data_IF_987125202912
#
_entry.id   IF_987125202912
#
_cell.length_a   1.000
_cell.length_b   1.000
_cell.length_c   1.000
_cell.angle_alpha   90.00
_cell.angle_beta   90.00
_cell.angle_gamma   90.00
#
_symmetry.space_group_name_H-M   'P 1'
#
loop_
_entity.id
_entity.type
_entity.pdbx_description
1 polymer ?
#
# COMPACT_ATOMS: atom_id res chain seq x y z
N UNK A 1 -20.50 -34.98 17.84
CA UNK A 1 -18.45 -35.13 18.26
C UNK A 1 -18.11 -34.30 17.43
N UNK A 2 -18.87 -34.42 15.84
CA UNK A 2 -17.54 -33.99 14.76
C UNK A 2 -17.25 -32.80 14.12
N UNK A 3 -18.67 -31.62 14.80
CA UNK A 3 -18.98 -30.56 14.42
C UNK A 3 -17.72 -29.62 14.93
N UNK A 4 -18.22 -29.65 16.20
CA UNK A 4 -16.93 -29.32 17.23
C UNK A 4 -15.79 -29.16 17.03
N UNK A 5 -15.13 -30.60 16.74
CA UNK A 5 -13.55 -30.51 16.18
C UNK A 5 -13.95 -29.87 14.69
N UNK A 6 -13.71 -29.72 13.60
CA UNK A 6 -14.21 -29.35 12.88
C UNK A 6 -14.31 -27.70 13.12
N UNK A 7 -15.24 -27.26 13.83
CA UNK A 7 -14.65 -25.62 14.09
C UNK A 7 -13.66 -25.25 14.70
N UNK A 8 -13.28 -26.09 15.45
CA UNK A 8 -11.61 -25.90 16.22
C UNK A 8 -10.55 -25.89 15.15
N UNK A 9 -10.87 -26.95 14.19
CA UNK A 9 -10.26 -26.92 13.55
C UNK A 9 -10.10 -25.92 11.90
N UNK A 10 -11.48 -25.46 12.14
CA UNK A 10 -11.43 -24.27 10.82
C UNK A 10 -10.59 -22.89 11.93
N UNK A 11 -11.28 -22.65 13.14
CA UNK A 11 -10.55 -21.39 13.52
C UNK A 11 -8.49 -21.54 13.89
N UNK A 12 -8.22 -22.72 13.90
CA UNK A 12 -6.98 -22.88 14.23
C UNK A 12 -6.28 -22.10 13.15
N UNK A 13 -6.76 -22.40 11.30
CA UNK A 13 -6.00 -21.78 10.33
C UNK A 13 -6.68 -20.68 10.09
N UNK A 14 -7.04 -20.07 10.66
CA UNK A 14 -7.57 -18.58 10.11
C UNK A 14 -6.51 -17.44 10.15
N UNK A 15 -6.42 -17.05 9.17
CA UNK A 15 -4.91 -15.92 8.89
C UNK A 15 -5.29 -15.45 9.82
N UNK A 16 -4.13 -14.42 10.32
CA UNK A 16 -4.50 -13.29 11.19
C UNK A 16 -4.64 -12.26 10.53
N UNK A 17 -4.54 -11.75 9.68
CA UNK A 17 -4.62 -10.42 8.80
C UNK A 17 -6.17 -10.74 8.47
N UNK A 18 -6.84 -11.75 7.94
CA UNK A 18 -8.61 -11.76 7.88
C UNK A 18 -9.09 -11.50 8.98
N UNK A 19 -8.32 -12.12 10.12
CA UNK A 19 -8.78 -12.11 11.71
C UNK A 19 -9.21 -10.80 11.95
N UNK A 20 -7.90 -10.19 11.87
CA UNK A 20 -8.13 -8.93 12.37
C UNK A 20 -9.06 -7.83 11.54
N UNK A 21 -8.90 -7.29 10.19
CA UNK A 21 -9.80 -6.95 9.92
C UNK A 21 -11.07 -7.27 9.10
N UNK A 22 -11.49 -8.57 9.57
CA UNK A 22 -12.91 -9.57 8.85
C UNK A 22 -13.03 -9.33 7.40
N UNK A 23 -11.99 -9.92 6.74
CA UNK A 23 -11.64 -10.00 5.67
C UNK A 23 -11.24 -11.10 4.70
N UNK A 24 -12.19 -11.39 3.40
CA UNK A 24 -11.47 -13.15 3.09
C UNK A 24 -10.44 -13.42 2.53
N UNK A 25 -9.75 -12.59 1.75
CA UNK A 25 -8.57 -13.00 1.41
C UNK A 25 -7.75 -11.81 2.29
N UNK A 26 -5.95 -12.34 2.38
CA UNK A 26 -5.20 -11.07 3.30
C UNK A 26 -4.67 -10.25 2.60
N UNK A 27 -5.17 -9.49 1.40
CA UNK A 27 -5.08 -9.06 0.57
C UNK A 27 -5.38 -7.59 0.91
N UNK A 28 -4.41 -6.87 1.18
CA UNK A 28 -5.00 -4.67 1.66
C UNK A 28 -4.46 -4.13 0.23
N UNK A 29 -5.73 -3.51 -0.30
CA UNK A 29 -4.92 -2.45 -1.04
C UNK A 29 -4.41 -1.04 -0.86
N UNK A 30 -3.29 -0.98 -1.43
CA UNK A 30 -2.42 0.50 -0.45
C UNK A 30 -3.09 1.78 -0.90
N UNK A 31 -3.51 2.43 0.29
CA UNK A 31 -3.41 3.51 0.43
C UNK A 31 -2.63 4.71 -0.34
N UNK A 32 -3.11 4.37 -1.90
CA UNK A 32 -2.16 5.53 -2.54
C UNK A 32 -2.75 7.19 -2.92
N UNK A 33 -1.87 7.94 -3.09
CA UNK A 33 -2.20 9.50 -3.21
C UNK A 33 -2.69 9.05 -4.80
N UNK A 34 -4.21 10.17 -5.13
CA UNK A 34 -4.59 10.08 -6.49
C UNK A 34 -5.48 8.97 -7.01
N UNK A 35 -4.01 7.60 -6.46
CA UNK A 35 -4.73 6.90 -6.99
C UNK A 35 -6.58 6.56 -6.11
N UNK A 36 -6.50 5.64 -4.83
CA UNK A 36 -7.13 5.26 -3.65
C UNK A 36 -8.46 6.20 -3.47
N UNK A 37 -9.47 6.59 -4.47
CA UNK A 37 -10.79 6.90 -3.86
C UNK A 37 -11.58 6.26 -3.26
N UNK A 38 -13.08 6.31 -3.46
CA UNK A 38 -13.98 5.83 -2.71
C UNK A 38 -14.48 4.17 -3.85
N UNK A 39 -14.54 4.33 -4.96
CA UNK A 39 -14.57 3.53 -5.93
C UNK A 39 -13.67 2.20 -6.12
N UNK A 40 -12.16 2.48 -5.84
CA UNK A 40 -10.90 1.73 -5.59
C UNK A 40 -11.33 0.84 -4.18
N UNK A 41 -11.51 1.57 -3.48
CA UNK A 41 -11.66 0.92 -1.80
C UNK A 41 -12.71 0.16 -1.97
N UNK A 42 -14.17 0.49 -2.06
CA UNK A 42 -15.29 -0.59 -1.92
C UNK A 42 -14.97 -1.56 -2.85
N UNK A 43 -14.49 -1.46 -4.30
CA UNK A 43 -14.41 -2.75 -5.00
C UNK A 43 -13.59 -3.57 -4.45
N UNK A 44 -12.39 -3.13 -3.96
CA UNK A 44 -11.56 -4.35 -3.55
C UNK A 44 -12.12 -4.93 -2.04
N UNK A 45 -13.15 -4.16 -1.27
CA UNK A 45 -13.56 -4.61 -0.19
C UNK A 45 -14.79 -5.73 -0.75
N UNK A 46 -15.61 -5.45 -1.41
CA UNK A 46 -16.44 -5.86 -2.07
C UNK A 46 -15.74 -7.55 -2.68
N UNK A 47 -14.78 -7.48 -3.14
CA UNK A 47 -14.33 -8.56 -3.71
C UNK A 47 -13.05 -9.27 -3.13
N UNK A 48 -13.43 -9.20 -1.52
CA UNK A 48 -13.17 -10.01 -0.41
C UNK A 48 -11.36 -9.25 0.12
N UNK A 49 -10.99 -8.34 -0.69
CA UNK A 49 -9.98 -7.64 0.44
C UNK A 49 -10.27 -6.79 1.29
N UNK A 50 -9.33 -6.14 1.70
CA UNK A 50 -9.60 -4.72 2.42
C UNK A 50 -8.93 -3.68 1.55
N UNK A 51 -10.07 -2.66 1.06
CA UNK A 51 -9.87 -1.17 0.64
C UNK A 51 -9.36 -0.59 1.33
N UNK A 52 -8.50 0.51 1.11
CA UNK A 52 -7.88 1.86 2.02
C UNK A 52 -8.44 3.39 1.08
N UNK A 53 -8.89 3.94 1.37
CA UNK A 53 -8.63 5.40 1.05
C UNK A 53 -8.12 6.01 1.29
N UNK A 54 -7.08 6.53 0.66
CA UNK A 54 -5.71 7.37 0.73
C UNK A 54 -6.01 8.79 0.79
N UNK A 55 -5.76 9.51 2.25
CA UNK A 55 -6.20 10.38 2.66
C UNK A 55 -5.00 11.51 2.33
N UNK A 56 -4.01 11.14 1.88
CA UNK A 56 -3.00 12.04 1.63
C UNK A 56 -2.78 12.90 0.55
N UNK A 57 -4.06 12.96 -0.20
CA UNK A 57 -4.26 13.76 -1.67
C UNK A 57 -5.30 14.48 -1.24
N UNK A 58 -6.43 14.28 0.00
CA UNK A 58 -7.81 14.79 0.11
C UNK A 58 -7.41 16.34 0.94
N UNK A 59 -8.39 17.08 0.82
CA UNK A 59 -8.63 17.95 1.58
C UNK A 59 -9.67 17.45 2.76
N UNK A 60 -10.16 17.95 4.12
CA UNK A 60 -11.04 17.20 4.94
C UNK A 60 -12.55 16.57 4.01
N UNK A 61 -12.69 17.83 3.96
CA UNK A 61 -14.40 17.35 3.19
C UNK A 61 -14.51 16.52 2.30
N UNK A 62 -13.82 16.85 1.14
CA UNK A 62 -13.24 15.57 0.18
C UNK A 62 -12.94 14.43 0.81
N UNK A 63 -12.16 14.12 2.12
CA UNK A 63 -12.21 12.63 2.68
C UNK A 63 -13.49 12.36 3.17
N UNK A 64 -14.22 13.14 3.59
CA UNK A 64 -15.47 12.84 4.35
C UNK A 64 -16.63 12.63 2.98
N UNK A 65 -16.38 12.38 2.28
CA UNK A 65 -17.50 12.51 1.00
C UNK A 65 -16.99 11.51 0.35
N UNK A 66 -15.34 11.22 0.41
CA UNK A 66 -15.31 9.43 0.47
C UNK A 66 -15.59 8.57 1.01
N UNK A 67 -15.50 8.72 2.49
CA UNK A 67 -15.82 8.07 3.35
C UNK A 67 -17.14 7.53 3.36
N UNK A 68 -18.64 8.65 2.83
CA UNK A 68 -19.63 8.70 2.99
C UNK A 68 -20.20 7.85 1.81
N UNK A 69 -19.48 8.11 0.86
CA UNK A 69 -19.37 7.00 -0.82
C UNK A 69 -19.40 5.98 -0.93
N UNK A 70 -17.84 5.57 0.13
CA UNK A 70 -17.56 3.93 0.51
C UNK A 70 -18.54 3.38 0.95
N UNK A 71 -19.30 3.67 1.98
CA UNK A 71 -20.18 3.32 3.18
C UNK A 71 -21.47 3.24 2.51
N UNK A 72 -21.69 4.00 1.27
CA UNK A 72 -23.08 3.81 0.41
C UNK A 72 -22.84 2.75 -0.39
N UNK A 73 -21.28 2.29 -1.14
CA UNK A 73 -21.10 1.32 -2.01
C UNK A 73 -20.80 -0.11 -1.73
N UNK A 74 -19.89 -0.28 -0.23
CA UNK A 74 -20.00 -1.80 0.56
C UNK A 74 -20.61 -1.58 1.89
N UNK A 75 -21.15 -2.81 2.12
CA UNK A 75 -21.33 -3.44 3.54
C UNK A 75 -20.15 -4.02 4.16
N UNK A 76 -19.02 -4.19 3.30
CA UNK A 76 -17.75 -4.63 3.75
C UNK A 76 -16.81 -4.03 4.98
N UNK A 77 -15.62 -4.09 5.36
CA UNK A 77 -14.67 -3.28 5.88
C UNK A 77 -14.06 -3.06 4.96
N UNK A 78 -13.68 -1.73 4.89
CA UNK A 78 -12.72 -0.69 4.40
C UNK A 78 -11.96 0.31 5.87
N UNK A 79 -10.80 0.56 5.46
CA UNK A 79 -9.92 1.67 6.16
C UNK A 79 -9.50 2.65 5.50
N UNK A 80 -9.11 3.66 5.70
CA UNK A 80 -8.41 5.21 5.58
C UNK A 80 -7.29 4.73 5.89
N UNK A 81 -5.97 5.40 4.84
CA UNK A 81 -4.83 5.88 4.83
C UNK A 81 -4.62 6.57 5.13
N UNK A 82 -3.92 7.68 6.37
CA UNK A 82 -3.46 8.73 6.94
C UNK A 82 -2.14 8.90 7.08
N UNK A 83 -1.14 9.85 6.19
CA UNK A 83 0.04 10.04 6.21
C UNK A 83 0.22 11.21 8.07
N UNK A 84 0.73 10.79 8.82
CA UNK A 84 0.88 11.66 9.92
C UNK A 84 1.66 12.76 9.98
N UNK A 85 2.46 12.96 8.82
CA UNK A 85 3.03 14.54 8.37
C UNK A 85 2.04 15.50 7.58
N UNK A 86 0.69 15.33 7.08
CA UNK A 86 -0.07 16.48 6.58
C UNK A 86 -0.38 17.43 7.66
N UNK A 87 -0.33 18.27 6.76
CA UNK A 87 -0.61 19.95 8.04
C UNK A 87 -1.67 19.54 9.11
N UNK A 88 -2.91 19.01 8.32
CA UNK A 88 -4.70 19.03 9.68
C UNK A 88 -4.70 17.63 9.72
N UNK A 89 -3.29 17.10 10.18
CA UNK A 89 -3.59 16.12 10.61
C UNK A 89 -4.70 15.84 11.59
N UNK A 90 -4.34 16.51 12.76
CA UNK A 90 -5.77 16.78 14.06
C UNK A 90 -7.16 16.24 13.33
N UNK A 91 -7.29 17.49 12.18
CA UNK A 91 -9.22 17.62 11.43
C UNK A 91 -8.98 16.27 10.97
N UNK A 92 -8.25 15.55 10.14
CA UNK A 92 -8.21 14.13 9.35
C UNK A 92 -8.54 12.80 10.23
N UNK A 93 -7.89 13.45 11.27
CA UNK A 93 -7.89 12.18 12.39
C UNK A 93 -9.60 12.30 13.70
N UNK A 94 -10.03 13.22 13.38
CA UNK A 94 -11.12 13.36 14.28
C UNK A 94 -12.25 13.37 13.25
N UNK A 95 -12.08 13.23 12.01
CA UNK A 95 -12.76 13.57 11.14
C UNK A 95 -13.23 11.76 11.00
N UNK A 96 -12.53 11.11 10.94
CA UNK A 96 -12.32 9.58 10.43
C UNK A 96 -13.00 8.56 11.90
N UNK A 97 -12.72 8.81 13.11
CA UNK A 97 -13.46 8.78 14.43
C UNK A 97 -15.32 8.96 14.04
N UNK A 98 -15.28 10.54 14.32
CA UNK A 98 -16.65 10.81 13.51
C UNK A 98 -17.41 10.35 12.38
N UNK A 99 -16.91 10.13 11.39
CA UNK A 99 -17.75 9.19 10.61
C UNK A 99 -17.70 7.50 11.09
N UNK A 100 -17.05 7.52 12.11
CA UNK A 100 -17.16 5.49 12.33
C UNK A 100 -16.43 4.95 11.65
N UNK A 101 -15.26 5.37 11.26
CA UNK A 101 -14.34 4.42 10.39
C UNK A 101 -13.85 3.50 11.26
N UNK A 102 -13.46 1.97 11.07
CA UNK A 102 -13.08 1.28 12.08
C UNK A 102 -11.93 0.57 11.53
N UNK A 103 -10.70 0.99 10.53
CA UNK A 103 -9.46 0.53 10.32
C UNK A 103 -8.55 1.96 9.73
N UNK A 104 -7.41 2.13 10.62
CA UNK A 104 -6.59 3.37 9.94
C UNK A 104 -5.65 2.85 9.96
N UNK A 105 -5.01 3.02 8.89
CA UNK A 105 -3.46 2.69 8.43
C UNK A 105 -2.63 3.64 8.39
N UNK A 106 -1.87 4.12 9.03
CA UNK A 106 -1.20 5.44 9.42
C UNK A 106 0.68 5.24 8.23
N UNK A 107 0.92 6.27 8.20
CA UNK A 107 2.40 6.27 7.06
C UNK A 107 2.90 7.60 7.79
N UNK A 108 4.06 8.10 7.07
CA UNK A 108 5.39 8.92 7.09
C UNK A 108 5.19 9.77 8.67
N UNK A 109 5.45 9.01 9.62
CA UNK A 109 5.62 9.85 11.11
C UNK A 109 5.74 8.92 12.46
N UNK A 110 5.29 9.53 13.58
CA UNK A 110 5.76 8.74 14.85
C UNK A 110 4.55 8.07 14.97
N UNK A 111 4.46 6.57 15.17
CA UNK A 111 2.75 5.63 15.35
C UNK A 111 2.46 6.14 17.02
N UNK A 112 3.96 6.67 17.46
CA UNK A 112 2.95 6.63 19.32
C UNK A 112 2.01 8.01 19.36
N UNK A 113 1.78 8.74 18.25
CA UNK A 113 1.38 10.06 18.65
C UNK A 113 -0.23 9.50 18.21
N UNK A 114 -0.88 8.96 17.35
CA UNK A 114 -2.34 8.46 17.35
C UNK A 114 -2.76 7.66 17.44
N UNK A 115 -2.02 6.48 18.11
CA UNK A 115 -2.40 4.73 17.95
C UNK A 115 -3.30 4.77 19.21
N UNK A 116 -2.54 5.30 20.40
CA UNK A 116 -3.55 4.83 21.30
C UNK A 116 -4.84 5.98 21.66
N UNK A 117 -4.79 7.01 20.81
CA UNK A 117 -6.28 7.81 20.79
C UNK A 117 -7.19 6.97 19.79
N UNK A 118 -6.74 6.88 18.44
CA UNK A 118 -7.49 5.88 18.06
C UNK A 118 -8.07 4.45 18.88
N UNK A 119 -7.30 3.95 18.98
CA UNK A 119 -8.11 3.10 19.99
C UNK A 119 -8.93 3.11 21.44
N UNK A 120 -8.73 4.45 21.96
CA UNK A 120 -10.06 4.67 22.74
C UNK A 120 -11.33 4.88 22.24
N UNK A 121 -11.42 5.11 20.73
CA UNK A 121 -12.37 5.06 19.81
C UNK A 121 -12.29 3.59 19.16
N UNK A 122 -11.64 2.22 19.57
CA UNK A 122 -12.36 1.61 19.11
C UNK A 122 -11.93 1.35 17.28
N UNK A 123 -10.55 1.68 17.13
CA UNK A 123 -10.38 1.72 15.90
C UNK A 123 -9.12 1.09 15.43
N UNK A 124 -9.00 -0.32 14.75
CA UNK A 124 -7.86 -0.98 14.33
C UNK A 124 -6.83 -0.12 13.61
N UNK A 125 -5.76 -0.01 14.46
CA UNK A 125 -4.62 0.72 13.51
C UNK A 125 -3.58 -0.16 13.15
N UNK A 126 -3.16 0.06 11.53
CA UNK A 126 -1.45 -0.74 11.22
C UNK A 126 -0.82 0.39 10.92
N UNK A 127 0.59 0.52 10.96
CA UNK A 127 0.97 1.63 10.57
C UNK A 127 2.27 0.56 9.38
N UNK A 128 2.80 1.81 8.91
CA UNK A 128 3.46 1.75 7.39
C UNK A 128 4.99 1.89 7.56
N UNK A 129 5.77 0.97 7.54
CA UNK A 129 7.39 1.05 7.90
C UNK A 129 8.11 0.90 6.53
N UNK A 130 9.63 0.87 6.54
CA UNK A 130 10.48 0.63 5.39
C UNK A 130 11.65 0.12 5.88
N UNK A 131 12.23 0.03 7.65
CA UNK A 131 12.89 -0.66 8.19
C UNK A 131 12.57 -1.61 9.50
N UNK A 132 13.24 -2.10 10.01
CA UNK A 132 13.62 -2.83 11.60
C UNK A 132 13.42 -2.33 12.50
N UNK A 133 14.00 -0.97 12.33
CA UNK A 133 13.65 0.26 13.49
C UNK A 133 12.82 0.76 13.76
N UNK A 134 12.49 1.43 12.33
CA UNK A 134 10.30 1.29 12.77
C UNK A 134 9.83 0.34 13.21
N UNK A 135 9.92 -0.46 12.11
CA UNK A 135 8.88 -1.42 13.12
C UNK A 135 9.30 -2.16 14.33
N UNK A 136 10.19 -2.36 15.14
CA UNK A 136 10.36 -1.72 16.58
C UNK A 136 9.60 -0.81 17.54
N UNK A 137 9.64 0.43 16.59
CA UNK A 137 8.64 1.89 17.13
C UNK A 137 7.62 1.04 16.93
N UNK A 138 6.88 0.65 16.10
CA UNK A 138 5.46 0.82 16.41
C UNK A 138 4.77 -0.37 16.61
N UNK A 139 5.83 -1.80 17.82
CA UNK A 139 5.46 -2.46 18.66
C UNK A 139 5.54 -2.09 19.83
N UNK A 140 6.48 -1.13 19.82
CA UNK A 140 6.08 -0.25 21.31
C UNK A 140 5.54 0.82 21.43
N UNK A 141 4.61 1.14 20.21
CA UNK A 141 3.03 2.27 20.36
C UNK A 141 2.16 1.56 20.03
N UNK A 142 1.99 -0.20 20.15
CA UNK A 142 0.97 -0.69 20.35
C UNK A 142 0.05 -1.10 19.10
N UNK A 143 0.34 -0.99 17.85
CA UNK A 143 -0.11 -0.98 16.96
C UNK A 143 -0.28 -2.71 16.52
N UNK A 144 -1.79 -3.03 15.99
CA UNK A 144 -2.03 -3.89 15.93
C UNK A 144 -1.90 -4.51 14.87
N UNK A 145 -0.79 -3.83 13.55
CA UNK A 145 -0.39 -4.45 12.49
C UNK A 145 0.65 -3.73 12.26
N UNK A 146 1.56 -4.12 10.89
CA UNK A 146 2.74 -3.13 10.57
C UNK A 146 2.93 -3.74 9.39
N UNK A 147 3.06 -2.98 8.28
CA UNK A 147 3.54 -2.71 7.09
C UNK A 147 4.41 -2.64 6.97
N UNK A 148 5.19 -3.60 6.61
CA UNK A 148 6.39 -3.69 5.32
C UNK A 148 6.78 -3.05 4.55
N UNK A 149 6.95 -1.84 3.96
CA UNK A 149 7.24 -1.61 2.47
C UNK A 149 8.69 -1.72 2.06
N UNK A 150 8.76 -2.28 1.00
CA UNK A 150 10.36 -2.74 0.26
C UNK A 150 10.33 -1.14 -0.31
N UNK A 151 11.66 -1.39 -0.69
CA UNK A 151 12.08 -0.49 -1.90
C UNK A 151 11.46 -0.30 -3.07
N UNK A 152 11.00 -1.63 -3.88
CA UNK A 152 10.21 -1.50 -5.04
C UNK A 152 8.73 -0.90 -5.33
N UNK A 153 8.26 -0.60 -3.86
CA UNK A 153 7.62 0.62 -4.00
C UNK A 153 6.94 1.55 -4.63
N UNK A 154 6.22 1.99 -5.37
CA UNK A 154 6.15 3.35 -6.13
C UNK A 154 5.69 4.28 -4.65
N UNK A 155 6.56 5.96 -5.26
CA UNK A 155 6.17 6.95 -4.60
C UNK A 155 6.85 6.85 -3.63
N UNK A 156 7.08 7.15 -2.50
CA UNK A 156 7.49 7.87 -1.51
C UNK A 156 8.31 6.31 -0.73
N UNK A 157 9.72 5.98 -0.70
CA UNK A 157 10.20 5.11 -0.18
C UNK A 157 10.92 5.44 1.27
N UNK A 158 11.26 4.40 1.88
CA UNK A 158 12.41 4.22 2.74
C UNK A 158 13.82 4.94 2.65
N UNK A 159 14.84 5.46 3.01
CA UNK A 159 16.14 5.61 2.82
C UNK A 159 17.07 4.25 2.53
N UNK A 160 16.76 3.21 3.62
CA UNK A 160 17.42 1.88 3.20
C UNK A 160 17.30 1.53 2.33
N UNK A 161 17.00 2.18 0.98
CA UNK A 161 16.82 0.62 -0.25
C UNK A 161 16.44 -0.64 0.00
N UNK A 162 16.00 -1.55 0.67
CA UNK A 162 15.89 -2.24 1.52
C UNK A 162 14.73 -3.15 0.86
N UNK A 163 14.74 -3.84 -0.28
CA UNK A 163 14.13 -4.77 -1.11
C UNK A 163 12.90 -5.86 -0.11
N UNK A 164 11.93 -6.10 -0.30
CA UNK A 164 11.31 -6.96 0.37
C UNK A 164 11.20 -8.23 0.76
N UNK A 165 12.12 -8.73 -0.41
CA UNK A 165 12.55 -10.31 0.07
C UNK A 165 13.57 -10.24 0.96
N UNK A 166 14.49 -9.22 1.27
CA UNK A 166 14.92 -9.06 2.73
C UNK A 166 14.29 -7.88 3.91
N UNK A 167 13.65 -7.31 3.99
CA UNK A 167 12.81 -6.56 4.74
C UNK A 167 11.58 -7.26 5.35
N UNK A 168 11.12 -8.36 4.39
CA UNK A 168 10.10 -9.00 5.42
C UNK A 168 10.56 -9.98 6.18
N UNK A 169 11.59 -10.64 6.37
CA UNK A 169 12.38 -11.95 7.24
C UNK A 169 12.90 -11.23 8.20
N UNK A 170 13.50 -9.97 8.10
CA UNK A 170 14.15 -8.80 9.33
C UNK A 170 13.09 -8.02 10.28
N UNK A 171 12.17 -8.13 9.50
CA UNK A 171 10.96 -7.52 10.49
C UNK A 171 10.50 -8.35 11.26
N UNK A 172 10.32 -9.76 10.51
CA UNK A 172 9.68 -10.90 11.34
C UNK A 172 10.30 -11.57 12.45
N UNK A 173 11.85 -11.39 12.28
CA UNK A 173 12.63 -11.84 13.43
C UNK A 173 12.35 -10.68 15.29
N UNK A 174 12.07 -9.84 14.87
CA UNK A 174 11.77 -8.80 15.66
C UNK A 174 10.17 -8.24 16.21
N UNK A 175 9.50 -8.41 15.52
CA UNK A 175 8.05 -8.56 16.08
C UNK A 175 7.20 -9.71 15.70
N UNK A 176 6.17 -9.95 16.77
CA UNK A 176 5.20 -10.77 17.13
C UNK A 176 4.00 -10.13 16.58
N UNK A 177 3.79 -9.01 16.29
CA UNK A 177 2.38 -8.46 15.32
C UNK A 177 2.35 -8.64 14.58
N UNK A 178 0.99 -8.71 14.07
CA UNK A 178 0.69 -8.89 12.22
C UNK A 178 1.55 -8.03 12.04
N UNK A 179 2.28 -9.03 9.99
CA UNK A 179 2.77 -8.43 9.42
C UNK A 179 2.23 -8.37 8.12
N UNK A 180 2.38 -7.38 7.51
CA UNK A 180 1.85 -7.27 5.81
C UNK A 180 2.91 -6.91 4.89
N UNK A 181 3.58 -7.75 4.12
CA UNK A 181 4.87 -7.17 3.45
C UNK A 181 3.37 -5.99 2.03
N UNK A 182 4.49 -5.56 1.49
CA UNK A 182 4.16 -4.35 0.93
C UNK A 182 5.47 -4.20 0.29
N UNK A 183 5.37 -3.65 -1.23
CA UNK A 183 6.74 -2.96 -2.51
C UNK A 183 6.73 -4.81 -2.96
N UNK A 184 6.64 -4.68 -4.53
CA UNK A 184 7.06 -5.82 -5.45
C UNK A 184 5.66 -6.61 -5.90
N UNK A 185 4.98 -6.70 -4.92
CA UNK A 185 3.58 -7.21 -4.93
C UNK A 185 2.73 -7.20 -6.15
N UNK A 186 2.66 -7.68 -7.09
CA UNK A 186 1.46 -8.07 -7.74
C UNK A 186 1.07 -9.42 -8.49
N UNK A 187 1.24 -10.19 -8.00
CA UNK A 187 0.92 -11.65 -8.43
C UNK A 187 0.74 -13.02 -7.46
N UNK A 188 -0.07 -13.73 -7.73
CA UNK A 188 -0.83 -14.62 -6.45
C UNK A 188 1.32 -15.58 -6.16
N UNK A 189 1.90 -15.06 -7.17
CA UNK A 189 3.19 -15.93 -6.79
C UNK A 189 3.86 -15.18 -5.94
N UNK A 190 3.76 -13.77 -5.80
CA UNK A 190 4.94 -12.28 -4.92
C UNK A 190 3.73 -12.60 -3.43
N UNK A 191 2.82 -13.17 -3.27
CA UNK A 191 1.88 -13.06 -2.59
C UNK A 191 2.18 -14.10 -1.64
N UNK A 192 2.63 -15.49 -2.19
CA UNK A 192 3.21 -16.56 -1.56
C UNK A 192 4.63 -16.42 -0.77
N UNK A 193 5.14 -16.04 -2.16
CA UNK A 193 6.38 -15.40 -1.37
C UNK A 193 6.83 -14.57 -0.58
N UNK A 194 6.09 -13.94 -0.47
CA UNK A 194 5.67 -12.68 0.98
C UNK A 194 5.41 -13.27 1.99
N UNK A 195 4.12 -14.42 2.26
CA UNK A 195 3.73 -15.72 3.30
C UNK A 195 4.95 -16.38 3.73
N UNK A 196 5.83 -16.98 2.61
CA UNK A 196 7.24 -17.81 3.15
C UNK A 196 7.95 -17.18 3.68
N UNK A 197 8.36 -15.83 3.09
CA UNK A 197 9.65 -14.87 4.07
C UNK A 197 8.52 -14.46 5.58
N UNK A 198 7.19 -14.40 5.97
CA UNK A 198 6.81 -14.41 7.17
C UNK A 198 5.87 -13.69 7.40
N UNK A 199 5.64 -12.95 5.92
CA UNK A 199 3.77 -11.94 6.48
C UNK A 199 3.08 -12.94 6.41
N UNK A 200 2.21 -12.14 7.15
CA UNK A 200 0.17 -13.01 7.77
C UNK A 200 -0.17 -12.42 6.30
N UNK A 201 -0.12 -11.31 5.94
CA UNK A 201 -0.95 -11.01 4.35
C UNK A 201 -0.23 -9.68 3.54
N UNK A 202 -0.68 -9.01 2.31
CA UNK A 202 -0.11 -8.45 1.38
C UNK A 202 -0.74 -7.17 1.14
N UNK A 203 0.43 -5.91 0.93
CA UNK A 203 -0.59 -4.46 0.68
C UNK A 203 0.17 -4.50 -0.46
N UNK A 204 -0.95 -4.05 -1.63
CA UNK A 204 -0.29 -4.17 -2.87
C UNK A 204 -0.81 -2.78 -3.58
N UNK A 205 -0.31 -2.32 -3.86
CA UNK A 205 -0.10 -0.68 -4.68
C UNK A 205 -0.63 -0.28 -5.76
N UNK A 206 0.43 -0.78 -6.58
CA UNK A 206 0.82 -0.60 -8.58
C UNK A 206 -0.25 -1.19 -8.95
N UNK A 207 -0.80 -2.71 -8.62
CA UNK A 207 -1.08 -3.61 -9.63
C UNK A 207 -2.71 -3.17 -9.47
N UNK A 208 -3.24 -2.63 -7.86
CA UNK A 208 -4.09 -1.69 -7.84
C UNK A 208 -4.61 -0.52 -8.55
N UNK A 209 -3.50 0.59 -8.53
CA UNK A 209 -3.47 1.99 -8.95
C UNK A 209 -4.02 1.58 -10.68
N UNK A 210 -3.70 0.62 -11.37
CA UNK A 210 -3.65 0.36 -12.90
C UNK A 210 -4.89 -0.66 -12.87
N UNK A 211 -6.03 -0.20 -12.04
CA UNK A 211 -7.38 -0.79 -12.43
C UNK A 211 -8.25 0.13 -12.78
N UNK A 212 -9.57 0.00 -13.17
CA UNK A 212 -10.41 0.97 -13.86
C UNK A 212 -10.77 1.66 -12.49
N UNK A 213 -11.04 0.96 -11.30
CA UNK A 213 -11.23 1.66 -10.38
C UNK A 213 -11.09 3.07 -9.85
N UNK A 214 -9.95 2.66 -9.97
CA UNK A 214 -8.70 3.63 -9.58
C UNK A 214 -8.72 5.03 -9.96
N UNK A 215 -8.55 6.09 -9.20
CA UNK A 215 -8.60 7.31 -9.70
C UNK A 215 -7.62 8.14 -10.40
N UNK A 216 -6.87 7.50 -10.52
CA UNK A 216 -5.86 7.67 -11.92
C UNK A 216 -6.23 7.82 -13.04
N UNK A 217 -5.41 9.01 -13.65
CA UNK A 217 -6.09 9.54 -14.98
C UNK A 217 -5.61 8.64 -16.17
N UNK A 218 -6.46 8.34 -16.84
CA UNK A 218 -6.75 7.24 -17.98
C UNK A 218 -4.59 7.30 -18.52
N UNK A 219 -4.47 8.54 -19.26
CA UNK A 219 -3.42 8.49 -20.04
C UNK A 219 -2.00 8.13 -18.70
N UNK A 220 -1.89 8.20 -17.55
CA UNK A 220 -1.31 7.77 -16.48
C UNK A 220 -1.21 6.08 -16.34
N UNK A 221 -2.52 5.62 -16.33
CA UNK A 221 -2.05 3.74 -16.30
C UNK A 221 -2.00 3.74 -17.68
N UNK A 222 -2.42 4.15 -18.96
CA UNK A 222 -1.88 3.69 -19.89
C UNK A 222 -0.49 3.35 -20.56
N UNK A 223 0.29 4.31 -20.15
CA UNK A 223 2.02 4.72 -19.78
C UNK A 223 2.25 3.61 -18.99
N UNK A 224 1.46 3.60 -17.88
CA UNK A 224 2.38 2.87 -16.79
C UNK A 224 1.76 0.75 -17.20
N UNK A 225 0.99 1.18 -18.12
CA UNK A 225 1.01 -0.36 -18.50
C UNK A 225 1.81 -0.86 -19.88
N UNK A 226 2.61 -0.33 -20.32
CA UNK A 226 3.44 0.48 -21.11
C UNK A 226 5.18 0.19 -20.63
N UNK A 227 5.08 0.25 -19.33
CA UNK A 227 6.59 0.01 -18.92
C UNK A 227 7.16 -1.33 -18.77
N UNK A 228 8.98 -1.05 -19.00
CA UNK A 228 9.72 -2.38 -19.37
C UNK A 228 10.31 -2.09 -17.83
N UNK A 229 11.18 -3.75 -17.45
CA UNK A 229 12.25 -3.35 -16.67
C UNK A 229 13.15 -1.85 -17.39
N UNK A 230 13.17 -1.52 -15.31
CA UNK A 230 14.46 -0.33 -15.31
C UNK A 230 13.20 1.04 -15.10
N UNK A 231 12.01 0.90 -16.38
CA UNK A 231 11.48 2.09 -16.34
C UNK A 231 10.90 3.40 -15.20
N UNK A 232 11.24 2.74 -13.90
CA UNK A 232 10.83 3.08 -13.17
C UNK A 232 12.53 3.41 -12.11
N UNK A 233 12.46 4.63 -11.52
CA UNK A 233 14.04 4.69 -10.54
C UNK A 233 13.70 5.27 -9.31
N UNK A 234 14.54 5.19 -8.38
CA UNK A 234 14.17 5.95 -7.36
C UNK A 234 15.27 7.12 -7.36
N UNK A 235 14.17 8.63 -6.80
CA UNK A 235 15.16 9.57 -7.17
C UNK A 235 14.93 11.07 -5.87
N UNK A 236 14.85 11.61 -6.01
CA UNK A 236 15.32 12.60 -4.78
C UNK A 236 15.51 12.19 -3.31
N UNK A 237 16.04 11.44 -3.25
CA UNK A 237 17.01 10.76 -1.89
C UNK A 237 17.34 12.41 -1.12
N UNK A 238 17.48 13.25 -1.67
CA UNK A 238 18.58 14.39 -0.66
C UNK A 238 17.40 14.87 0.29
N UNK A 239 16.13 15.23 -0.66
CA UNK A 239 14.67 15.50 0.13
C UNK A 239 13.80 14.22 1.01
N UNK A 240 13.07 13.94 0.27
CA UNK A 240 12.62 12.21 0.60
C UNK A 240 12.74 11.29 -0.65
N UNK A 241 13.47 10.03 -0.16
CA UNK A 241 12.86 9.30 -1.67
C UNK A 241 11.80 9.03 -2.03
N UNK A 242 11.68 8.81 -3.37
CA UNK A 242 10.39 8.87 -4.39
C UNK A 242 10.49 7.87 -5.48
N UNK A 243 9.85 6.94 -5.51
CA UNK A 243 10.31 5.78 -6.71
C UNK A 243 9.19 7.09 -8.69
N UNK A 244 9.80 6.82 -9.18
CA UNK A 244 8.76 7.67 -10.37
C UNK A 244 9.29 6.73 -11.83
N UNK A 245 8.46 7.54 -12.89
CA UNK A 245 8.60 6.52 -14.16
C UNK A 245 9.83 7.36 -14.48
N UNK A 246 10.61 7.32 -15.16
CA UNK A 246 11.37 7.98 -15.98
C UNK A 246 10.70 8.78 -17.27
N UNK A 247 10.37 9.91 -17.07
CA UNK A 247 9.85 10.81 -17.97
C UNK A 247 10.61 12.01 -17.97
N UNK A 248 10.35 13.15 -18.58
CA UNK A 248 10.82 14.63 -18.79
C UNK A 248 10.95 15.34 -17.56
N UNK A 249 10.29 15.15 -16.96
CA UNK A 249 10.29 15.87 -15.22
C UNK A 249 11.46 14.89 -14.42
N UNK A 250 11.52 13.66 -14.50
CA UNK A 250 12.22 12.77 -14.11
C UNK A 250 13.95 13.22 -14.44
N UNK A 251 13.85 13.64 -15.85
CA UNK A 251 15.35 13.80 -16.29
C UNK A 251 15.88 15.07 -15.84
N UNK A 252 14.94 15.91 -15.88
CA UNK A 252 15.30 17.50 -15.13
C UNK A 252 15.65 17.27 -13.71
N UNK A 253 15.29 16.29 -12.77
CA UNK A 253 15.64 15.85 -11.94
C UNK A 253 17.07 15.10 -11.75
N UNK A 254 17.39 13.89 -12.89
CA UNK A 254 18.26 13.21 -12.56
C UNK A 254 19.66 14.36 -13.24
N UNK A 255 19.44 15.43 -14.25
CA UNK A 255 20.44 16.15 -14.14
C UNK A 255 21.04 17.02 -13.46
N UNK A 256 19.62 17.44 -12.43
CA UNK A 256 19.84 18.92 -11.19
C UNK A 256 20.63 18.07 -10.05
N UNK A 257 20.43 16.28 -9.68
CA UNK A 257 21.36 15.61 -8.86
C UNK A 257 22.78 15.56 -9.25
N UNK A 258 22.66 15.08 -10.75
CA UNK A 258 23.83 14.58 -11.26
C UNK A 258 24.97 15.92 -11.01
N UNK A 259 24.67 17.41 -11.41
CA UNK A 259 25.45 18.35 -11.02
C UNK A 259 25.65 18.77 -9.48
N UNK A 260 24.83 18.10 -8.71
CA UNK A 260 25.32 18.61 -7.52
C UNK A 260 24.23 19.38 -6.63
N UNK A 261 22.88 19.54 -7.17
CA UNK A 261 21.94 20.47 -6.64
C UNK A 261 21.49 20.44 -5.03
N UNK A 262 21.64 21.45 -4.63
CA UNK A 262 21.20 21.84 -3.74
C UNK A 262 19.85 21.07 -3.15
N UNK A 263 19.38 20.78 -1.41
CA UNK A 263 18.15 20.57 -1.55
C UNK A 263 17.13 22.12 -1.64
N UNK A 264 17.44 22.98 -1.73
CA UNK A 264 16.51 23.80 -1.78
C UNK A 264 16.34 24.08 -3.33
N UNK A 265 17.39 24.09 -4.40
CA UNK A 265 17.14 23.86 -5.79
C UNK A 265 16.44 22.58 -6.09
N UNK A 266 16.23 21.53 -5.60
CA UNK A 266 15.54 20.76 -5.61
C UNK A 266 14.22 20.27 -5.09
N UNK A 267 13.77 21.18 -4.00
CA UNK A 267 12.52 21.66 -3.67
C UNK A 267 12.04 22.77 -4.64
N UNK A 268 12.95 23.01 -4.98
CA UNK A 268 12.19 24.40 -5.88
C UNK A 268 12.15 23.88 -7.44
N UNK A 269 12.87 22.88 -7.86
CA UNK A 269 12.58 22.22 -9.15
C UNK A 269 11.20 21.19 -8.84
N UNK A 270 11.18 20.48 -8.35
CA UNK A 270 9.78 19.47 -7.17
C UNK A 270 8.34 20.32 -7.30
N UNK A 271 8.66 21.90 -6.77
CA UNK A 271 7.25 22.72 -7.04
C UNK A 271 6.57 21.73 -5.73
N UNK A 272 5.25 22.33 -6.28
CA UNK A 272 3.87 21.72 -5.10
C UNK A 272 3.11 21.24 -6.44
N UNK A 273 2.43 19.68 -5.89
CA UNK A 273 1.21 19.44 -6.84
C UNK A 273 1.60 18.19 -7.61
N UNK A 274 3.13 17.98 -8.19
CA UNK A 274 3.41 17.61 -9.15
C UNK A 274 2.95 15.66 -9.46
N UNK A 275 2.71 15.27 -8.37
CA UNK A 275 1.94 13.97 -8.24
C UNK A 275 0.66 14.35 -9.11
N UNK A 276 -0.11 15.20 -8.25
CA UNK A 276 -1.43 15.47 -9.06
C UNK A 276 -1.68 15.68 -10.25
N UNK A 277 -0.67 16.33 -10.89
CA UNK A 277 -0.27 16.72 -12.45
C UNK A 277 -0.11 15.80 -13.38
N UNK A 278 0.37 15.02 -12.68
CA UNK A 278 1.25 13.03 -13.39
C UNK A 278 -0.05 11.99 -13.48
N UNK A 279 -0.56 12.03 -11.98
CA UNK A 279 -1.75 11.05 -11.47
C UNK A 279 -2.92 11.23 -11.84
N UNK A 280 -3.37 12.09 -12.16
CA UNK A 280 -4.62 12.61 -11.23
C UNK A 280 -4.77 13.61 -13.00
N UNK A 281 -4.32 14.05 -13.14
CA UNK A 281 -4.57 15.30 -14.78
C UNK A 281 -3.64 14.58 -15.50
N UNK A 282 -2.97 14.13 -15.64
CA UNK A 282 -2.90 12.90 -17.05
C UNK A 282 -1.58 13.61 -17.42
N UNK A 283 -1.06 14.44 -17.07
CA UNK A 283 0.82 15.14 -17.55
C UNK A 283 1.41 14.33 -17.43
N UNK A 284 1.93 13.87 -18.26
CA UNK A 284 2.75 12.53 -18.26
C UNK A 284 4.36 13.62 -18.67
N UNK A 285 4.16 14.67 -18.89
CA UNK A 285 6.09 15.56 -18.99
C UNK A 285 6.27 15.96 -17.75
N UNK A 286 5.19 16.48 -17.09
CA UNK A 286 5.64 17.30 -16.43
C UNK A 286 5.14 17.21 -14.95
N UNK A 287 4.40 15.90 -15.12
CA UNK A 287 3.73 15.18 -13.72
C UNK A 287 5.02 14.27 -12.97
N UNK A 288 4.98 14.23 -11.73
CA UNK A 288 5.33 12.74 -10.83
C UNK A 288 4.62 11.41 -11.20
N UNK A 289 5.33 10.78 -11.88
CA UNK A 289 4.54 9.36 -12.23
C UNK A 289 5.47 8.49 -11.67
N UNK A 290 4.27 8.44 -9.90
CA UNK A 290 4.81 7.69 -8.79
C UNK A 290 4.18 6.16 -9.64
N UNK A 291 4.52 5.45 -9.17
CA UNK A 291 4.49 3.38 -9.77
C UNK A 291 5.83 2.42 -9.17
N UNK A 292 5.30 1.29 -8.41
CA UNK A 292 6.51 0.68 -8.40
C UNK A 292 7.17 -0.37 -9.62
N UNK A 293 7.99 -0.92 -9.10
CA UNK A 293 8.76 -1.48 -10.01
C UNK A 293 8.50 -2.52 -10.70
N UNK A 294 7.06 -3.43 -10.24
CA UNK A 294 6.15 -4.60 -10.65
C UNK A 294 5.45 -4.06 -12.06
N UNK A 295 5.38 -2.78 -12.10
CA UNK A 295 4.06 -2.45 -13.00
C UNK A 295 4.92 -2.89 -14.62
N UNK A 296 6.55 -3.10 -14.52
CA UNK A 296 6.91 -4.04 -15.77
C UNK A 296 7.20 -5.24 -15.80
N UNK A 297 5.50 -5.51 -14.71
CA UNK A 297 5.00 -6.84 -15.32
C UNK A 297 3.25 -6.69 -15.37
N UNK A 298 2.88 -6.05 -15.73
CA UNK A 298 1.11 -5.19 -15.64
C UNK A 298 0.85 -4.69 -17.07
N UNK A 299 0.63 -5.38 -17.69
CA UNK A 299 0.51 -4.85 -19.10
C UNK A 299 -1.01 -5.14 -19.86
N UNK A 300 -2.18 -5.18 -18.93
CA UNK A 300 -3.79 -4.97 -18.85
C UNK A 300 -4.31 -4.45 -18.10
N UNK A 301 -5.31 -3.27 -18.73
CA UNK A 301 -5.91 -2.54 -17.28
C UNK A 301 -6.97 -3.83 -17.14
N UNK A 302 -7.52 -3.87 -16.18
CA UNK A 302 -8.67 -4.91 -15.63
C UNK A 302 -9.48 -3.60 -14.24
N UNK A 303 -10.40 -4.66 -14.17
CA UNK A 303 -11.15 -4.33 -13.11
C UNK A 303 -10.39 -4.80 -11.93
N UNK A 304 -11.34 -4.22 -10.61
CA UNK A 304 -10.71 -4.84 -9.10
C UNK A 304 -11.22 -6.48 -8.99
N UNK A 305 -11.91 -6.39 -9.34
CA UNK A 305 -12.60 -8.18 -9.29
C UNK A 305 -12.06 -9.47 -10.59
N UNK A 306 -11.34 -8.70 -11.47
CA UNK A 306 -10.64 -9.62 -12.20
C UNK A 306 -9.23 -9.88 -11.80
N UNK A 307 -8.73 -8.77 -11.27
CA UNK A 307 -7.49 -9.15 -10.38
C UNK A 307 -7.75 -10.01 -8.90
N UNK A 308 -8.38 -9.50 -8.73
CA UNK A 308 -8.74 -10.43 -7.12
C UNK A 308 -8.59 -11.82 -7.67
N UNK A 309 -9.68 -12.25 -8.71
CA UNK A 309 -9.76 -13.16 -8.89
C UNK A 309 -8.49 -14.08 -9.67
N UNK A 310 -7.34 -13.31 -10.12
CA UNK A 310 -6.27 -13.40 -10.69
C UNK A 310 -5.19 -13.76 -9.24
N UNK A 311 -5.44 -12.71 -8.58
CA UNK A 311 -3.86 -12.68 -7.17
C UNK A 311 -4.57 -14.46 -6.64
N UNK A 312 -5.99 -14.33 -6.67
CA UNK A 312 -6.32 -16.09 -5.82
C UNK A 312 -6.19 -16.96 -6.43
N UNK A 313 -6.52 -17.31 -8.14
CA UNK A 313 -6.10 -18.22 -8.69
C UNK A 313 -4.88 -18.69 -8.52
N UNK A 314 -3.53 -17.31 -9.03
CA UNK A 314 -2.02 -17.72 -8.92
C UNK A 314 -2.02 -17.91 -7.86
N UNK A 315 -1.80 -17.63 -7.04
CA UNK A 315 -1.54 -17.92 -5.54
C UNK A 315 -1.70 -19.26 -5.03
N UNK A 316 -3.38 -19.99 -6.02
CA UNK A 316 -3.45 -21.50 -5.44
C UNK A 316 -2.30 -22.06 -6.27
N UNK A 317 -2.31 -21.76 -7.41
CA UNK A 317 -1.51 -22.73 -8.48
C UNK A 317 -0.20 -22.37 -8.08
N UNK A 318 0.82 -21.28 -7.91
CA UNK A 318 1.97 -21.43 -7.23
C UNK A 318 2.01 -22.21 -5.81
N UNK A 319 1.32 -22.36 -4.97
CA UNK A 319 1.02 -23.45 -3.64
C UNK A 319 1.12 -24.63 -4.33
N UNK A 320 0.30 -24.93 -5.23
CA UNK A 320 0.38 -26.31 -5.81
C UNK A 320 1.70 -26.90 -6.26
N UNK A 321 2.21 -26.15 -7.22
CA UNK A 321 4.07 -26.02 -7.57
C UNK A 321 4.66 -26.54 -6.92
N UNK A 322 4.75 -25.26 -5.59
CA UNK A 322 5.70 -25.71 -4.75
C UNK A 322 5.79 -26.62 -3.42
N UNK A 323 4.19 -26.92 -3.37
CA UNK A 323 3.56 -28.45 -2.47
C UNK A 323 4.44 -30.11 -3.73
N UNK A 324 4.81 -29.64 -5.13
CA UNK A 324 5.37 -30.71 -5.80
C UNK A 324 6.85 -30.71 -5.44
N UNK A 325 7.20 -29.65 -5.17
CA UNK A 325 8.88 -30.16 -5.14
C UNK A 325 9.57 -30.84 -4.11
N UNK A 326 10.31 -31.63 -4.60
CA UNK A 326 11.52 -32.55 -3.34
C UNK A 326 11.79 -31.62 -2.64
N UNK A 327 11.77 -32.36 -0.97
CA UNK A 327 12.22 -31.54 0.26
C UNK A 327 14.03 -32.03 -0.21
N UNK A 328 14.79 -30.61 -0.02
CA UNK A 328 15.87 -31.00 0.31
C UNK A 328 16.11 -31.76 1.56
N UNK A 329 17.12 -33.30 1.28
CA UNK A 329 17.43 -33.93 2.47
C UNK A 329 18.78 -33.75 2.59
#
# INVERSE_FOLDING_TARGET
SSSAASDVYKRQYMNRICNLFGIKYPIIQGGMVWCSGWRLASAVSNAGGLGLIGAGSMHPETLREHIQKCKAATDKPFGVNIPLMYPEIDILINMVIEEGVKIVFTSAGNPKTWTEHLHEHGIIVAHVVASTKFAAKCEEAGVDAIVAEGFEAGGHNGREETTTLCLIPAVRQITTVPLIAAGGIGSGESILAAMALGADGVQIGTRFALTEESSAHFTFKDRCLRLNEGDTQLTLKQLSPVRLVKNDFFKQVEEAESRGATTDELRTLLGKGRAKKGIFEGDLFEGELEIGQVASCIHKLQTVDEVMKELVEDFNAALNRVNELKRFI
#
